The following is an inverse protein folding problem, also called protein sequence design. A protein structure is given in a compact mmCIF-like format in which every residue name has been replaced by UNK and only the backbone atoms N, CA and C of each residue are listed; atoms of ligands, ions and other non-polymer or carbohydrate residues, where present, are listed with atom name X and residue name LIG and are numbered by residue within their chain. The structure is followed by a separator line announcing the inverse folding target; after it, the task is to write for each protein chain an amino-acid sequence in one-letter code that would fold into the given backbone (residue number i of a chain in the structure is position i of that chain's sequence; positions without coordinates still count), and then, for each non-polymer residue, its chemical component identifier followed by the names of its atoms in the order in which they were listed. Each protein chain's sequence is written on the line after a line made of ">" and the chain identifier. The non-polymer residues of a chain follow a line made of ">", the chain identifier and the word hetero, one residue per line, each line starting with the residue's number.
data_IF_327135255994
#
_entry.id   IF_327135255994
#
_cell.length_a   1.000
_cell.length_b   1.000
_cell.length_c   1.000
_cell.angle_alpha   90.00
_cell.angle_beta   90.00
_cell.angle_gamma   90.00
#
_symmetry.space_group_name_H-M   'P 1'
#
loop_
_entity.id
_entity.type
_entity.pdbx_description
1 polymer ?
#
# COMPACT_ATOMS: atom_id res chain seq x y z
N UNK A 1 26.28 33.92 -0.30
CA UNK A 1 26.81 32.82 -1.71
C UNK A 1 25.10 32.08 -1.03
N UNK A 2 24.41 32.35 -1.44
CA UNK A 2 22.99 31.07 -1.64
C UNK A 2 23.50 30.00 -1.77
N UNK A 3 24.35 28.53 -1.62
CA UNK A 3 24.27 27.47 -2.30
C UNK A 3 22.57 27.08 -2.05
N UNK A 4 21.98 27.52 -3.06
CA UNK A 4 20.67 26.48 -3.64
C UNK A 4 20.96 25.12 -3.88
N UNK A 5 19.96 24.52 -3.22
CA UNK A 5 20.07 22.76 -3.15
C UNK A 5 20.44 22.32 -4.68
N UNK A 6 21.10 22.07 -5.07
CA UNK A 6 21.09 22.06 -6.76
C UNK A 6 20.78 19.57 -6.52
N UNK A 7 19.21 20.04 -6.89
CA UNK A 7 18.66 19.11 -7.74
C UNK A 7 19.45 19.06 -9.37
N UNK A 8 20.51 20.12 -9.24
CA UNK A 8 20.78 20.15 -10.75
C UNK A 8 22.15 19.43 -11.09
N UNK A 9 22.35 17.94 -10.26
CA UNK A 9 23.73 17.34 -10.75
C UNK A 9 23.18 15.99 -11.43
N UNK A 10 21.42 15.81 -11.40
CA UNK A 10 20.60 14.79 -12.18
C UNK A 10 20.01 14.93 -13.28
N UNK A 11 20.42 14.26 -14.03
CA UNK A 11 19.78 14.79 -15.70
C UNK A 11 18.39 14.05 -15.59
N UNK A 12 17.63 14.89 -16.25
CA UNK A 12 15.92 14.97 -16.57
C UNK A 12 15.64 13.22 -16.77
N UNK A 13 16.82 12.60 -17.63
CA UNK A 13 16.62 10.96 -17.95
C UNK A 13 16.95 10.16 -16.64
N UNK A 14 17.68 10.18 -16.22
CA UNK A 14 18.60 9.54 -14.86
C UNK A 14 17.09 9.56 -13.98
N UNK A 15 16.32 10.65 -13.25
CA UNK A 15 15.55 11.09 -12.60
C UNK A 15 14.25 10.22 -13.04
N UNK A 16 13.94 10.04 -14.37
CA UNK A 16 13.04 9.27 -14.80
C UNK A 16 13.09 7.56 -15.25
N UNK A 17 14.31 7.53 -15.44
CA UNK A 17 14.60 5.80 -14.98
C UNK A 17 15.03 5.62 -13.44
N UNK A 18 15.19 6.56 -12.32
CA UNK A 18 15.12 6.12 -11.03
C UNK A 18 13.82 5.89 -10.92
N UNK A 19 12.82 6.88 -10.90
CA UNK A 19 11.31 6.85 -11.01
C UNK A 19 10.54 5.69 -11.73
N UNK A 20 11.27 5.05 -12.75
CA UNK A 20 10.77 3.92 -13.72
C UNK A 20 10.85 3.32 -12.94
N UNK A 21 12.14 2.76 -11.99
CA UNK A 21 12.75 1.60 -11.69
C UNK A 21 11.93 1.40 -10.31
N UNK A 22 11.75 2.48 -9.90
CA UNK A 22 10.63 2.19 -8.65
C UNK A 22 8.90 1.82 -8.83
N UNK A 23 8.33 2.96 -10.19
CA UNK A 23 7.18 2.20 -10.57
C UNK A 23 7.00 0.89 -11.06
N UNK A 24 7.88 0.13 -12.10
CA UNK A 24 8.26 -1.30 -11.97
C UNK A 24 8.29 -2.31 -11.01
N UNK A 25 9.22 -1.63 -10.24
CA UNK A 25 9.15 -2.57 -9.12
C UNK A 25 7.99 -2.71 -8.33
N UNK A 26 7.50 -1.49 -8.22
CA UNK A 26 5.56 -1.84 -7.49
C UNK A 26 4.76 -2.29 -8.63
N UNK A 27 4.56 -1.99 -10.01
CA UNK A 27 3.97 -2.35 -10.97
C UNK A 27 3.39 -3.89 -10.51
N UNK A 28 5.48 -4.69 -10.47
CA UNK A 28 5.46 -6.42 -10.78
C UNK A 28 5.22 -6.65 -9.33
N UNK A 29 5.41 -6.10 -8.07
CA UNK A 29 5.05 -6.53 -6.78
C UNK A 29 3.53 -6.99 -6.34
N UNK A 30 2.73 -5.40 -6.73
CA UNK A 30 1.69 -5.23 -6.43
C UNK A 30 1.17 -6.28 -8.26
N UNK A 31 0.84 -6.29 -8.82
CA UNK A 31 0.76 -7.10 -9.84
C UNK A 31 0.30 -8.10 -9.47
N UNK A 32 1.73 -9.12 -9.47
CA UNK A 32 1.62 -11.11 -9.30
C UNK A 32 0.90 -10.94 -8.00
N UNK A 33 1.24 -10.09 -6.89
CA UNK A 33 0.48 -10.46 -5.67
C UNK A 33 -0.78 -10.41 -5.57
N UNK A 34 -1.66 -9.81 -6.32
CA UNK A 34 -3.09 -9.29 -5.78
C UNK A 34 -3.90 -10.77 -7.05
N UNK A 35 -3.03 -11.30 -7.86
CA UNK A 35 -3.17 -12.13 -9.20
C UNK A 35 -3.39 -13.64 -8.08
N UNK A 36 -2.64 -13.78 -7.00
CA UNK A 36 -2.51 -15.00 -6.18
C UNK A 36 -3.57 -15.65 -6.03
N UNK A 37 -4.61 -15.10 -5.54
CA UNK A 37 -6.23 -15.52 -5.03
C UNK A 37 -6.61 -16.06 -6.53
N UNK A 38 -6.37 -15.59 -7.69
CA UNK A 38 -7.26 -16.53 -8.68
C UNK A 38 -6.71 -17.96 -8.91
N UNK A 39 -5.52 -18.26 -7.96
CA UNK A 39 -5.06 -19.72 -8.30
C UNK A 39 -5.48 -20.35 -6.82
N UNK A 40 -6.13 -19.95 -6.39
CA UNK A 40 -6.85 -20.70 -4.47
C UNK A 40 -7.20 -22.24 -5.33
N UNK A 41 -8.43 -21.97 -5.99
CA UNK A 41 -9.45 -23.10 -5.95
C UNK A 41 -8.60 -24.41 -7.09
N UNK A 42 -8.09 -24.07 -7.97
CA UNK A 42 -7.12 -24.80 -9.00
C UNK A 42 -5.67 -25.65 -8.49
N UNK A 43 -4.89 -24.57 -7.57
CA UNK A 43 -3.86 -25.05 -6.49
C UNK A 43 -4.59 -25.93 -5.87
N UNK A 44 -5.54 -25.72 -5.39
CA UNK A 44 -5.80 -26.45 -4.09
C UNK A 44 -6.48 -27.79 -4.23
N UNK A 45 -7.12 -27.94 -5.11
CA UNK A 45 -7.81 -29.25 -6.12
C UNK A 45 -6.09 -29.78 -6.26
N UNK A 46 -5.74 -29.74 -7.01
CA UNK A 46 -4.51 -30.26 -7.49
C UNK A 46 -3.32 -31.09 -6.26
N UNK A 47 -3.18 -29.96 -5.25
CA UNK A 47 -2.27 -30.08 -4.31
C UNK A 47 -2.86 -30.90 -2.95
N UNK A 48 -4.28 -31.58 -3.26
CA UNK A 48 -5.35 -32.14 -2.34
C UNK A 48 -5.27 -31.36 -0.82
N UNK A 49 -4.63 -30.25 -0.93
CA UNK A 49 -4.93 -29.38 0.30
C UNK A 49 -6.27 -27.96 0.40
N UNK A 50 -6.85 -27.94 1.58
CA UNK A 50 -8.04 -27.35 1.97
C UNK A 50 -7.95 -25.58 0.97
N UNK A 51 -9.14 -24.94 0.60
CA UNK A 51 -8.72 -23.84 -0.27
C UNK A 51 -8.80 -22.96 1.60
N UNK A 52 -8.69 -23.18 2.59
CA UNK A 52 -8.47 -22.83 4.21
C UNK A 52 -6.80 -23.15 4.02
N UNK A 53 -5.98 -23.51 3.32
CA UNK A 53 -4.55 -23.39 3.91
C UNK A 53 -4.24 -22.20 2.71
N UNK A 54 -4.74 -22.50 1.57
CA UNK A 54 -4.23 -21.10 0.63
C UNK A 54 -4.57 -19.87 1.32
N UNK A 55 -5.91 -19.97 1.75
CA UNK A 55 -6.15 -18.63 2.14
C UNK A 55 -5.43 -17.91 3.78
N UNK A 56 -4.84 -19.28 4.34
CA UNK A 56 -4.03 -19.22 5.25
C UNK A 56 -2.90 -18.54 4.90
N UNK A 57 -2.25 -18.67 4.34
CA UNK A 57 -1.16 -18.22 3.23
C UNK A 57 -1.10 -17.26 2.76
N UNK A 58 -2.21 -16.58 2.25
CA UNK A 58 -2.77 -15.07 1.92
C UNK A 58 -2.65 -14.29 3.20
N UNK A 59 -3.29 -14.62 3.89
CA UNK A 59 -3.16 -14.16 5.33
C UNK A 59 -1.86 -13.73 6.46
N UNK A 60 -0.96 -14.58 6.24
CA UNK A 60 0.29 -14.65 6.70
C UNK A 60 0.85 -13.74 5.60
N UNK A 61 0.74 -13.74 4.43
CA UNK A 61 1.52 -12.23 3.71
C UNK A 61 1.40 -11.42 4.50
N UNK A 62 0.09 -11.14 4.39
CA UNK A 62 -0.33 -9.62 5.03
C UNK A 62 0.42 -9.28 6.20
N UNK A 63 0.11 -10.36 7.15
CA UNK A 63 0.99 -9.94 8.71
C UNK A 63 2.30 -9.85 8.40
N UNK A 64 2.93 -11.00 7.93
CA UNK A 64 4.52 -10.68 7.30
C UNK A 64 4.98 -9.84 7.02
N UNK A 65 4.14 -9.20 5.74
CA UNK A 65 4.46 -7.56 5.08
C UNK A 65 3.94 -6.66 6.49
N UNK A 66 3.60 -6.58 6.61
CA UNK A 66 3.38 -5.65 8.23
C UNK A 66 4.17 -5.33 8.89
N UNK A 67 4.72 -6.67 9.60
CA UNK A 67 5.62 -6.93 10.33
C UNK A 67 7.04 -6.89 9.72
N UNK A 68 7.23 -6.83 8.76
CA UNK A 68 8.68 -6.60 8.39
C UNK A 68 8.91 -5.16 7.65
N UNK A 69 7.56 -4.72 7.31
CA UNK A 69 7.56 -3.62 6.77
C UNK A 69 8.72 -2.08 7.86
N UNK A 70 8.66 -2.09 9.10
CA UNK A 70 9.15 -1.11 9.85
C UNK A 70 10.33 -1.50 9.93
N UNK A 71 10.89 -2.82 9.63
CA UNK A 71 12.18 -3.42 9.84
C UNK A 71 13.36 -3.09 8.51
N UNK A 72 12.07 -3.25 7.53
CA UNK A 72 13.24 -3.05 6.19
C UNK A 72 13.52 -1.66 5.72
N UNK A 73 12.31 -0.69 6.49
CA UNK A 73 12.32 0.94 6.77
C UNK A 73 13.39 1.25 7.10
N UNK A 74 13.97 0.53 8.61
CA UNK A 74 15.35 0.87 9.21
C UNK A 74 16.44 0.23 8.59
N UNK A 75 16.43 -0.61 7.67
CA UNK A 75 17.41 -1.09 7.02
C UNK A 75 17.80 0.19 5.59
N UNK A 76 16.81 0.33 5.35
CA UNK A 76 16.77 1.16 4.17
C UNK A 76 17.19 2.26 4.29
N UNK A 77 16.68 3.31 5.37
CA UNK A 77 17.17 4.21 5.67
C UNK A 77 18.71 4.63 6.00
N UNK A 78 18.95 3.67 6.80
CA UNK A 78 20.54 3.23 7.45
C UNK A 78 21.48 2.74 6.57
N UNK A 79 21.43 1.56 5.36
CA UNK A 79 21.94 1.37 4.40
C UNK A 79 21.83 1.76 2.62
N UNK A 80 20.81 2.18 2.79
CA UNK A 80 20.18 2.86 1.31
C UNK A 80 19.02 1.94 1.13
N UNK A 81 18.59 2.02 -0.14
CA UNK A 81 17.09 1.05 -0.84
C UNK A 81 17.73 0.17 -1.38
N UNK A 82 19.29 0.10 -2.13
CA UNK A 82 19.49 -0.78 -2.95
C UNK A 82 19.72 -2.04 -2.23
N UNK A 83 20.53 -2.54 -1.52
CA UNK A 83 20.30 -3.97 -0.74
C UNK A 83 19.22 -4.12 -0.39
N UNK A 84 17.99 -3.62 0.17
CA UNK A 84 17.36 -4.05 0.85
C UNK A 84 16.12 -4.32 -0.73
N UNK A 85 15.96 -3.31 -1.63
CA UNK A 85 14.97 -3.33 -3.06
C UNK A 85 15.78 -4.63 -3.35
N UNK A 86 16.89 -5.15 -4.08
CA UNK A 86 18.00 -6.36 -4.28
C UNK A 86 17.26 -7.44 -3.62
N UNK A 87 17.57 -7.70 -2.41
CA UNK A 87 17.16 -8.82 -1.16
C UNK A 87 15.36 -9.21 -1.10
N UNK A 88 15.01 -8.24 -1.20
CA UNK A 88 13.84 -8.17 -1.27
C UNK A 88 13.19 -8.64 -3.32
N UNK A 89 13.34 -8.48 -3.94
CA UNK A 89 13.16 -8.71 -5.12
C UNK A 89 13.68 -10.16 -5.28
N UNK A 90 15.22 -10.91 -4.81
CA UNK A 90 15.74 -11.77 -4.49
C UNK A 90 14.62 -12.69 -3.99
N UNK A 91 14.50 -12.45 -2.75
CA UNK A 91 13.02 -13.17 -1.96
C UNK A 91 11.55 -13.44 -2.30
N UNK A 92 11.03 -12.25 -3.06
CA UNK A 92 9.79 -12.27 -3.84
C UNK A 92 10.27 -13.40 -5.22
N UNK A 93 11.43 -13.37 -5.84
CA UNK A 93 11.84 -14.53 -7.33
C UNK A 93 11.87 -15.70 -6.51
N UNK A 94 12.19 -15.94 -5.39
CA UNK A 94 12.28 -17.27 -4.61
C UNK A 94 10.96 -17.41 -3.88
N UNK A 95 10.09 -16.68 -3.55
CA UNK A 95 8.85 -16.85 -2.92
C UNK A 95 7.77 -17.42 -3.56
N UNK A 96 7.39 -16.70 -4.97
CA UNK A 96 6.76 -17.54 -6.83
C UNK A 96 7.24 -18.95 -6.88
N UNK A 97 9.06 -18.61 -6.94
CA UNK A 97 9.23 -20.16 -7.47
C UNK A 97 9.25 -21.21 -6.75
N UNK A 98 8.97 -20.86 -4.62
CA UNK A 98 8.24 -21.68 -4.02
C UNK A 98 7.07 -22.08 -4.01
N UNK A 99 6.06 -20.87 -5.08
CA UNK A 99 4.59 -21.41 -5.15
C UNK A 99 4.61 -21.87 -6.19
N UNK A 100 5.43 -21.96 -7.54
CA UNK A 100 5.07 -22.86 -8.51
C UNK A 100 5.52 -23.92 -8.24
N UNK A 101 6.85 -24.37 -7.86
CA UNK A 101 6.98 -25.80 -7.49
C UNK A 101 6.05 -26.39 -6.12
N UNK A 102 5.39 -25.92 -5.71
CA UNK A 102 4.75 -26.22 -4.87
C UNK A 102 3.92 -27.73 -4.55
N UNK A 103 3.96 -28.60 -3.99
CA UNK A 103 3.61 -29.67 -3.51
C UNK A 103 2.92 -29.98 -2.50
N UNK A 104 2.36 -28.82 -1.80
CA UNK A 104 1.91 -29.04 -0.64
C UNK A 104 1.06 -27.83 0.19
N UNK A 105 0.49 -27.76 1.46
CA UNK A 105 0.12 -26.39 1.91
C UNK A 105 1.51 -25.81 2.58
N UNK A 106 2.39 -26.34 2.90
CA UNK A 106 3.75 -25.62 3.82
C UNK A 106 4.34 -24.92 2.60
N UNK A 107 4.58 -25.83 1.30
CA UNK A 107 5.43 -24.77 0.31
C UNK A 107 4.14 -23.65 -0.15
N UNK A 108 3.46 -23.51 -0.10
CA UNK A 108 2.39 -22.57 -0.56
C UNK A 108 2.66 -21.11 0.54
N UNK A 109 2.69 -21.79 2.13
CA UNK A 109 2.45 -21.03 3.32
C UNK A 109 3.89 -20.06 3.07
N UNK A 110 5.20 -21.17 2.79
CA UNK A 110 6.26 -20.50 2.80
C UNK A 110 6.73 -19.09 1.84
N UNK A 111 6.24 -19.78 0.36
CA UNK A 111 6.35 -19.04 -0.86
C UNK A 111 5.84 -17.59 -0.81
N UNK A 112 4.07 -18.46 -1.56
CA UNK A 112 3.26 -17.08 -0.90
C UNK A 112 3.04 -16.44 0.39
N UNK A 113 3.41 -16.88 1.42
CA UNK A 113 2.74 -16.83 2.44
C UNK A 113 3.87 -15.69 3.00
N UNK A 114 5.17 -16.22 3.79
CA UNK A 114 6.38 -15.90 4.35
C UNK A 114 6.77 -15.03 3.11
N UNK A 115 7.48 -15.70 2.61
CA UNK A 115 8.40 -15.08 1.85
C UNK A 115 7.87 -13.77 0.86
N UNK A 116 6.81 -13.70 -0.18
CA UNK A 116 6.56 -12.73 -0.53
C UNK A 116 5.82 -11.58 0.47
N UNK A 117 5.13 -11.74 1.34
CA UNK A 117 5.05 -11.02 2.25
C UNK A 117 6.03 -10.38 3.02
N UNK A 118 7.44 -10.85 2.97
CA UNK A 118 8.72 -10.17 3.76
C UNK A 118 9.08 -9.06 2.46
N UNK A 119 9.20 -10.09 1.38
CA UNK A 119 9.51 -9.17 0.19
C UNK A 119 8.66 -8.22 -0.57
N UNK A 120 7.28 -7.96 -0.54
CA UNK A 120 6.93 -6.76 -0.40
C UNK A 120 7.16 -5.53 0.23
N UNK A 121 7.46 -6.00 1.64
CA UNK A 121 8.11 -4.39 2.84
C UNK A 121 9.49 -3.99 2.30
N UNK A 122 9.72 -5.17 1.38
CA UNK A 122 11.88 -4.54 0.60
C UNK A 122 11.37 -4.01 -1.01
N UNK A 123 10.20 -3.90 -0.95
CA UNK A 123 10.00 -4.01 -3.08
C UNK A 123 9.06 -2.75 -3.02
N UNK A 124 7.89 -2.26 -1.99
CA UNK A 124 7.03 -1.62 -1.89
C UNK A 124 6.48 -0.12 -1.58
N UNK A 125 5.68 0.32 -1.11
CA UNK A 125 5.21 1.55 -0.43
C UNK A 125 6.43 2.54 -0.05
N UNK A 126 7.31 2.03 1.44
CA UNK A 126 8.02 2.20 2.01
C UNK A 126 9.19 2.90 1.33
N UNK A 127 9.66 1.72 0.27
CA UNK A 127 11.42 2.31 0.02
C UNK A 127 11.35 2.62 -1.59
N UNK A 128 10.09 2.62 -2.11
CA UNK A 128 9.51 3.13 -3.54
C UNK A 128 9.44 4.68 -3.44
N UNK A 129 8.85 5.30 -2.08
CA UNK A 129 8.51 6.50 -2.17
C UNK A 129 9.63 7.16 -1.22
N UNK A 130 10.81 6.51 -0.74
CA UNK A 130 12.43 6.65 -0.28
C UNK A 130 12.85 7.26 -1.42
N UNK A 131 13.09 6.78 -2.58
CA UNK A 131 13.71 6.50 -3.69
C UNK A 131 12.48 7.91 -4.49
N UNK A 132 11.74 7.96 -4.82
CA UNK A 132 10.93 8.83 -5.16
C UNK A 132 11.21 10.32 -4.58
N UNK A 133 10.89 10.47 -3.33
CA UNK A 133 11.24 11.69 -2.14
C UNK A 133 12.95 12.08 -2.32
N UNK A 134 13.78 11.37 -3.11
CA UNK A 134 15.33 11.85 -3.13
C UNK A 134 15.16 12.40 -4.87
N UNK A 135 14.56 12.30 -5.37
CA UNK A 135 14.51 12.20 -6.87
C UNK A 135 14.29 13.46 -7.54
N UNK A 136 13.03 13.60 -6.47
CA UNK A 136 11.98 15.11 -7.02
C UNK A 136 12.40 15.92 -6.05
N UNK A 137 11.79 17.38 -6.80
CA UNK A 137 11.49 18.61 -6.06
C UNK A 137 11.01 18.48 -4.97
N UNK A 138 10.68 19.20 -3.67
CA UNK A 138 10.12 19.02 -2.52
C UNK A 138 8.45 19.34 -2.95
N UNK A 139 8.38 20.29 -3.74
CA UNK A 139 6.66 21.02 -4.39
C UNK A 139 6.18 19.34 -5.15
N UNK A 140 6.87 18.45 -5.44
CA UNK A 140 6.22 17.57 -6.38
C UNK A 140 6.10 16.01 -5.64
N UNK A 141 6.72 16.14 -4.55
CA UNK A 141 7.15 14.73 -3.72
C UNK A 141 5.64 13.86 -4.01
N UNK A 142 5.06 14.48 -3.12
CA UNK A 142 3.69 13.93 -2.86
C UNK A 142 2.74 13.46 -4.75
N UNK A 143 2.81 14.10 -5.21
CA UNK A 143 3.03 13.30 -6.39
C UNK A 143 3.40 12.51 -7.07
N UNK A 144 4.96 12.31 -7.31
CA UNK A 144 5.89 11.30 -7.26
C UNK A 144 5.25 9.84 -6.52
N UNK A 145 4.77 10.37 -4.92
CA UNK A 145 4.24 8.81 -4.37
C UNK A 145 2.96 8.63 -5.03
N UNK A 146 1.88 9.44 -5.58
CA UNK A 146 0.61 9.09 -6.05
C UNK A 146 0.99 8.22 -7.69
N UNK A 147 2.42 8.91 -8.01
CA UNK A 147 2.20 7.91 -9.20
C UNK A 147 3.11 6.91 -9.02
N UNK A 148 4.14 6.45 -8.12
CA UNK A 148 4.52 5.46 -7.76
C UNK A 148 3.58 4.45 -7.13
N UNK A 149 2.62 5.09 -6.39
CA UNK A 149 1.42 4.06 -6.04
C UNK A 149 0.26 3.74 -7.08
N UNK A 150 0.24 4.33 -7.79
CA UNK A 150 -1.06 4.15 -9.06
C UNK A 150 -0.14 3.26 -10.24
N UNK A 151 1.39 3.06 -10.20
CA UNK A 151 2.05 2.07 -10.65
C UNK A 151 1.63 0.51 -10.44
N UNK A 152 1.28 0.20 -8.90
CA UNK A 152 0.99 -0.48 -8.62
C UNK A 152 -0.52 -1.39 -9.22
N UNK A 153 -1.53 -0.49 -9.03
CA UNK A 153 -2.81 -0.77 -9.12
C UNK A 153 -2.89 -0.87 -10.84
N UNK A 154 -1.55 -0.33 -12.13
CA UNK A 154 -1.46 -0.81 -13.17
C UNK A 154 -0.93 -2.23 -13.28
N UNK A 155 -0.33 -2.39 -12.61
CA UNK A 155 0.63 -4.14 -12.55
C UNK A 155 -0.90 -4.77 -12.04
N UNK A 156 -1.65 -4.56 -11.35
CA UNK A 156 -2.73 -5.51 -11.40
C UNK A 156 -3.50 -5.60 -12.39
N UNK A 157 -3.59 -4.55 -13.02
CA UNK A 157 -4.33 -4.72 -14.28
C UNK A 157 -4.06 -5.38 -15.21
N UNK A 158 -2.56 -4.96 -15.50
CA UNK A 158 -2.04 -5.47 -16.56
C UNK A 158 -1.65 -7.28 -15.98
N UNK A 159 -1.52 -7.75 -15.27
CA UNK A 159 -1.33 -9.06 -14.82
C UNK A 159 -2.29 -9.79 -15.12
N UNK A 160 -3.40 -9.49 -14.31
CA UNK A 160 -4.98 -9.79 -14.34
C UNK A 160 -4.71 -10.98 -15.56
N UNK A 161 -5.50 -10.47 -17.21
CA UNK A 161 -5.34 -10.79 -18.19
C UNK A 161 -4.52 -11.62 -18.16
N UNK A 162 -3.31 -11.91 -17.89
CA UNK A 162 -2.12 -12.69 -17.98
C UNK A 162 -2.19 -14.07 -17.71
N UNK A 163 -2.67 -13.91 -16.31
CA UNK A 163 -3.18 -15.13 -15.22
C UNK A 163 -4.28 -15.43 -15.39
N UNK A 164 -4.99 -14.92 -16.02
CA UNK A 164 -6.58 -15.74 -16.33
C UNK A 164 -6.40 -16.55 -17.78
N UNK A 165 -5.52 -15.55 -18.92
CA UNK A 165 -5.68 -16.50 -19.79
C UNK A 165 -4.57 -17.85 -19.85
N UNK A 166 -3.47 -17.35 -19.20
CA UNK A 166 -2.52 -19.15 -18.31
C UNK A 166 -3.58 -20.03 -17.45
N UNK A 167 -4.36 -19.11 -17.25
CA UNK A 167 -4.89 -20.23 -16.15
C UNK A 167 -5.62 -21.30 -16.66
N UNK A 168 -6.58 -20.36 -17.71
CA UNK A 168 -7.43 -21.01 -18.38
C UNK A 168 -6.89 -22.15 -19.54
N UNK A 169 -6.33 -21.88 -20.30
CA UNK A 169 -4.96 -22.69 -21.39
C UNK A 169 -4.09 -23.63 -20.69
N UNK A 170 -3.77 -23.33 -19.80
CA UNK A 170 -2.20 -24.31 -19.80
C UNK A 170 -1.96 -24.79 -17.54
N UNK A 171 -3.21 -23.88 -17.03
CA UNK A 171 -3.52 -24.31 -15.49
C UNK A 171 -2.48 -23.30 -14.96
N UNK A 172 -2.99 -23.43 -13.64
CA UNK A 172 -2.01 -22.47 -12.26
C UNK A 172 -0.97 -22.36 -12.38
N UNK A 173 -0.05 -23.52 -12.39
CA UNK A 173 1.51 -23.13 -12.30
C UNK A 173 1.73 -23.00 -14.20
N UNK A 174 1.63 -22.89 -14.78
CA UNK A 174 1.97 -22.00 -15.98
C UNK A 174 2.08 -20.64 -15.70
N UNK A 175 1.15 -20.16 -15.22
CA UNK A 175 0.70 -18.72 -15.40
C UNK A 175 1.67 -18.50 -13.61
N UNK A 176 1.78 -19.27 -12.94
CA UNK A 176 2.48 -18.87 -11.62
C UNK A 176 4.12 -18.97 -12.08
N UNK A 177 4.46 -19.71 -13.16
CA UNK A 177 5.81 -19.67 -14.00
C UNK A 177 5.92 -18.64 -14.82
N UNK A 178 5.08 -17.85 -15.46
CA UNK A 178 5.33 -16.61 -16.12
C UNK A 178 5.35 -15.62 -14.93
N UNK A 179 4.62 -15.54 -13.46
CA UNK A 179 5.25 -14.59 -12.75
C UNK A 179 6.59 -14.80 -12.25
N UNK A 180 6.80 -15.74 -12.17
CA UNK A 180 8.33 -16.29 -11.72
C UNK A 180 9.35 -15.33 -12.99
N UNK A 181 8.94 -15.51 -14.13
CA UNK A 181 9.65 -15.03 -15.32
C UNK A 181 9.65 -13.51 -15.21
N UNK A 182 8.55 -13.08 -15.02
CA UNK A 182 8.32 -11.35 -14.79
C UNK A 182 9.08 -11.23 -13.35
N UNK A 183 8.97 -11.78 -12.56
CA UNK A 183 9.81 -11.05 -11.25
C UNK A 183 11.25 -11.23 -11.13
N UNK A 184 11.71 -12.13 -12.33
CA UNK A 184 12.88 -11.31 -12.81
C UNK A 184 13.52 -9.61 -12.96
N UNK A 185 12.54 -9.43 -13.72
CA UNK A 185 12.56 -7.42 -14.33
C UNK A 185 12.51 -6.74 -12.82
N UNK A 186 12.10 -7.60 -11.49
CA UNK A 186 12.76 -6.63 -10.70
C UNK A 186 14.08 -6.32 -10.05
N UNK A 187 14.87 -7.21 -10.24
CA UNK A 187 16.48 -6.90 -10.07
C UNK A 187 16.93 -5.79 -11.04
N UNK A 188 16.47 -5.96 -12.17
CA UNK A 188 17.10 -4.36 -12.62
C UNK A 188 16.15 -3.17 -12.46
N UNK A 189 15.21 -3.21 -12.26
CA UNK A 189 14.09 -2.34 -11.90
C UNK A 189 14.85 -1.53 -10.13
N UNK A 190 14.89 -2.57 -9.38
CA UNK A 190 15.73 -1.80 -8.06
C UNK A 190 16.89 -1.79 -8.55
N UNK A 191 17.80 -2.35 -8.72
CA UNK A 191 19.28 -1.35 -9.47
C UNK A 191 18.94 -0.10 -9.95
N UNK A 192 18.23 -0.15 -10.92
CA UNK A 192 18.06 1.56 -11.24
C UNK A 192 17.41 2.37 -10.18
N UNK A 193 16.33 1.98 -9.98
CA UNK A 193 15.80 2.96 -9.08
C UNK A 193 16.23 3.44 -7.93
N UNK A 194 17.11 1.91 -7.12
CA UNK A 194 17.97 2.26 -5.91
C UNK A 194 19.44 3.52 -6.09
N UNK A 195 19.55 3.76 -7.52
CA UNK A 195 21.10 4.62 -8.01
C UNK A 195 20.21 6.24 -7.02
N UNK A 196 18.97 6.23 -6.84
CA UNK A 196 18.66 7.00 -6.04
C UNK A 196 19.44 7.06 -4.66
N UNK A 197 20.17 6.42 -3.93
CA UNK A 197 20.71 6.17 -2.79
C UNK A 197 21.99 7.46 -2.70
N UNK A 198 22.33 7.64 -4.13
CA UNK A 198 23.61 8.54 -3.87
C UNK A 198 23.04 9.87 -4.05
N UNK A 199 21.66 10.31 -3.94
CA UNK A 199 21.30 11.34 -3.83
C UNK A 199 21.12 11.70 -2.26
N UNK A 200 21.33 12.96 -2.02
CA UNK A 200 21.46 13.41 -0.50
C UNK A 200 19.77 13.00 -0.23
N UNK A 201 19.43 12.54 1.44
CA UNK A 201 18.31 12.31 2.08
C UNK A 201 18.31 12.97 3.45
N UNK A 202 19.12 13.59 3.59
CA UNK A 202 19.17 13.88 5.20
C UNK A 202 19.55 15.72 4.89
N UNK A 203 18.97 16.34 6.09
CA UNK A 203 19.23 17.69 6.06
C UNK A 203 20.50 17.78 7.14
N UNK A 204 21.34 19.14 6.95
CA UNK A 204 22.28 18.97 7.64
C UNK A 204 22.06 18.92 9.25
N UNK A 205 20.92 19.51 9.69
CA UNK A 205 20.75 18.73 11.26
C UNK A 205 19.96 17.50 11.61
N UNK A 206 20.41 16.65 10.57
CA UNK A 206 19.72 15.13 10.87
C UNK A 206 21.12 14.35 10.78
N UNK A 207 22.01 14.87 11.12
CA UNK A 207 23.41 14.09 11.19
C UNK A 207 23.52 13.49 12.48
N UNK A 208 23.18 14.09 13.50
CA UNK A 208 23.48 13.28 15.21
C UNK A 208 21.57 12.60 15.17
N UNK A 209 21.00 12.65 14.71
CA UNK A 209 19.82 11.98 14.72
C UNK A 209 19.39 10.61 14.38
N UNK A 210 19.27 9.46 15.92
CA UNK A 210 19.50 8.41 15.50
C UNK A 210 18.26 7.82 15.64
N UNK A 211 18.27 6.58 15.05
CA UNK A 211 17.03 6.10 15.02
C UNK A 211 16.04 6.19 16.66
N UNK A 212 16.10 5.79 17.73
CA UNK A 212 15.67 5.82 19.01
C UNK A 212 15.40 7.77 18.74
N UNK A 213 15.85 8.06 18.52
CA UNK A 213 15.57 9.38 18.28
C UNK A 213 14.69 10.09 17.82
N UNK A 214 14.74 9.65 16.41
CA UNK A 214 13.63 9.63 15.44
C UNK A 214 11.80 9.05 15.99
N UNK A 215 12.09 7.89 16.43
CA UNK A 215 11.20 7.33 17.33
C UNK A 215 10.36 7.84 18.29
N UNK A 216 11.55 8.59 19.48
CA UNK A 216 10.76 9.49 20.15
C UNK A 216 10.36 10.42 19.58
N UNK A 217 11.23 11.42 19.10
CA UNK A 217 10.11 12.54 17.77
C UNK A 217 8.65 11.95 17.25
N UNK A 218 8.57 10.66 16.76
CA UNK A 218 7.24 10.18 16.04
C UNK A 218 6.22 10.00 17.25
N UNK A 219 6.95 9.80 17.91
CA UNK A 219 6.27 9.25 19.63
C UNK A 219 5.24 10.36 20.04
N UNK A 220 6.26 11.54 20.26
CA UNK A 220 5.69 12.83 21.12
C UNK A 220 4.88 13.78 20.05
N UNK A 221 5.20 13.24 18.52
CA UNK A 221 4.19 14.21 17.91
C UNK A 221 2.91 13.71 17.23
N UNK A 222 1.62 14.54 18.18
CA UNK A 222 0.17 14.17 17.91
C UNK A 222 0.07 13.89 16.75
N UNK A 223 0.18 14.42 15.55
CA UNK A 223 0.07 14.59 14.50
C UNK A 223 0.68 13.44 13.59
N UNK A 224 1.60 12.84 13.90
CA UNK A 224 1.69 11.48 13.59
C UNK A 224 1.00 10.38 13.87
N UNK A 225 0.94 10.21 15.32
CA UNK A 225 -0.09 9.55 16.14
C UNK A 225 -1.37 9.64 15.78
N UNK A 226 -1.90 10.18 15.55
CA UNK A 226 -3.28 10.42 15.28
C UNK A 226 -3.19 10.15 13.35
N UNK A 227 -2.33 10.61 12.87
CA UNK A 227 -1.96 9.98 11.18
C UNK A 227 -1.73 7.87 11.33
N UNK A 228 -0.86 7.43 12.47
CA UNK A 228 -1.04 5.89 12.55
C UNK A 228 -2.11 5.68 12.50
N UNK A 229 -2.93 6.28 13.76
CA UNK A 229 -4.29 5.64 14.17
C UNK A 229 -4.96 5.73 13.07
N UNK A 230 -5.34 6.63 12.41
CA UNK A 230 -5.99 6.79 11.27
C UNK A 230 -6.02 6.00 10.63
N UNK A 231 -4.79 5.10 9.66
CA UNK A 231 -4.22 5.06 9.03
C UNK A 231 -4.93 3.22 9.51
N UNK A 232 -4.75 2.67 10.80
CA UNK A 232 -5.70 1.77 11.17
C UNK A 232 -7.00 1.65 10.73
N UNK A 233 -7.36 2.59 10.91
CA UNK A 233 -8.89 2.43 10.22
C UNK A 233 -8.72 2.84 8.56
N UNK A 234 -7.96 2.78 8.29
CA UNK A 234 -7.76 2.53 6.78
C UNK A 234 -7.46 1.12 6.42
N UNK A 235 -7.04 0.59 6.89
CA UNK A 235 -7.18 -0.92 7.05
C UNK A 235 -8.39 -1.28 7.40
N UNK A 236 -8.53 -1.52 8.28
CA UNK A 236 -10.08 -1.99 8.59
C UNK A 236 -11.00 -1.85 7.64
N UNK A 237 -11.47 -0.57 7.13
CA UNK A 237 -12.66 -0.35 6.54
C UNK A 237 -12.60 -1.39 5.10
N UNK A 238 -10.82 -0.95 4.52
CA UNK A 238 -11.24 -1.26 2.86
C UNK A 238 -10.87 -2.56 2.65
N UNK A 239 -10.00 -3.57 4.02
CA UNK A 239 -10.14 -4.96 3.89
C UNK A 239 -11.53 -5.59 4.29
N UNK A 240 -12.44 -4.98 5.42
CA UNK A 240 -13.71 -5.21 5.43
C UNK A 240 -14.49 -5.58 4.40
N UNK A 241 -14.15 -4.46 3.50
CA UNK A 241 -15.21 -4.10 2.07
C UNK A 241 -14.69 -5.23 0.70
N UNK A 242 -13.46 -5.19 0.50
CA UNK A 242 -13.12 -6.20 -0.06
C UNK A 242 -13.21 -7.66 0.25
N UNK A 243 -13.38 -8.06 1.44
CA UNK A 243 -13.74 -9.37 1.94
C UNK A 243 -15.40 -9.85 1.77
N UNK A 244 -15.81 -8.84 2.38
CA UNK A 244 -16.86 -8.62 2.66
C UNK A 244 -18.45 -8.50 1.99
N UNK A 245 -17.93 -7.42 1.04
CA UNK A 245 -18.98 -6.67 0.15
C UNK A 245 -19.65 -7.74 -0.47
N UNK A 246 -18.99 -8.70 -1.52
CA UNK A 246 -19.39 -9.91 -2.34
C UNK A 246 -20.31 -11.07 -1.58
N UNK A 247 -20.09 -11.48 -0.28
CA UNK A 247 -21.27 -11.76 0.35
C UNK A 247 -22.66 -10.88 0.59
N UNK A 248 -21.88 -10.00 1.09
CA UNK A 248 -23.33 -8.88 1.24
C UNK A 248 -24.35 -8.52 0.07
N UNK A 249 -23.09 -8.55 -0.81
CA UNK A 249 -24.66 -8.23 -2.22
C UNK A 249 -25.25 -9.28 -2.67
N UNK A 250 -24.60 -10.56 -2.41
CA UNK A 250 -24.91 -12.24 -2.71
C UNK A 250 -26.28 -12.48 -1.98
N UNK A 251 -26.32 -11.66 -0.85
CA UNK A 251 -27.18 -11.73 0.65
C UNK A 251 -28.47 -11.03 -0.16
N UNK A 252 -28.49 -10.05 -0.56
CA UNK A 252 -29.19 -9.07 -1.31
C UNK A 252 -30.19 -9.44 -2.22
N UNK A 253 -29.76 -10.97 -2.77
CA UNK A 253 -29.98 -11.13 -4.14
C UNK A 253 -29.33 -10.46 -5.25
N UNK A 254 -28.40 -10.04 -5.10
CA UNK A 254 -27.31 -9.19 -6.54
C UNK A 254 -26.86 -10.65 -6.95
N UNK A 255 -26.66 -10.16 -8.52
CA UNK A 255 -26.19 -11.09 -9.32
C UNK A 255 -24.41 -11.18 -9.04
N UNK A 256 -23.65 -12.40 -9.05
CA UNK A 256 -22.20 -12.31 -8.18
C UNK A 256 -21.42 -11.10 -9.79
N UNK A 257 -21.84 -11.37 -10.95
CA UNK A 257 -21.58 -10.28 -11.59
C UNK A 257 -21.09 -8.63 -11.54
N UNK A 258 -22.38 -8.12 -10.33
CA UNK A 258 -21.98 -6.85 -9.61
C UNK A 258 -21.00 -6.56 -8.66
N UNK A 259 -20.86 -7.84 -7.52
CA UNK A 259 -19.38 -7.95 -6.73
C UNK A 259 -18.45 -7.42 -8.25
N UNK A 260 -17.80 -8.30 -8.88
CA UNK A 260 -17.14 -8.38 -9.77
C UNK A 260 -17.08 -6.68 -10.27
N UNK A 261 -17.59 -6.50 -10.90
CA UNK A 261 -17.96 -4.85 -11.34
C UNK A 261 -17.95 -3.59 -10.51
N UNK A 262 -18.29 -3.80 -9.29
CA UNK A 262 -17.70 -3.28 -8.00
C UNK A 262 -16.03 -3.26 -7.40
N UNK A 263 -15.57 -4.30 -7.51
CA UNK A 263 -14.09 -4.93 -7.42
C UNK A 263 -13.36 -3.99 -8.60
N UNK A 264 -14.03 -4.04 -9.64
CA UNK A 264 -13.26 -3.59 -10.59
C UNK A 264 -13.07 -2.49 -11.14
N UNK A 265 -14.13 -1.67 -10.55
CA UNK A 265 -14.27 0.01 -10.62
C UNK A 265 -13.37 0.86 -9.18
N UNK A 266 -13.50 -0.21 -8.11
CA UNK A 266 -12.60 0.00 -7.29
C UNK A 266 -11.15 -0.03 -7.62
N UNK A 267 -10.32 -1.18 -8.44
CA UNK A 267 -9.52 -0.86 -8.78
C UNK A 267 -9.00 -0.23 -9.86
N UNK A 268 -9.83 0.22 -10.69
CA UNK A 268 -9.68 1.23 -11.64
C UNK A 268 -9.64 2.44 -11.46
N UNK A 269 -10.27 2.83 -10.40
CA UNK A 269 -10.31 4.54 -10.13
C UNK A 269 -9.14 4.38 -8.73
N UNK A 270 -8.82 3.55 -8.37
CA UNK A 270 -7.71 3.46 -7.44
C UNK A 270 -6.56 4.78 -8.32
N UNK A 271 -6.49 4.00 -9.10
CA UNK A 271 -4.85 4.39 -10.45
C UNK A 271 -5.36 6.11 -10.51
N UNK A 272 -6.15 6.52 -10.38
CA UNK A 272 -6.59 8.11 -11.18
C UNK A 272 -6.79 8.46 -9.13
N UNK A 273 -7.14 8.02 -8.36
CA UNK A 273 -7.36 8.22 -7.05
C UNK A 273 -5.67 8.86 -6.36
N UNK A 274 -4.95 7.49 -7.10
CA UNK A 274 -3.11 7.92 -6.53
C UNK A 274 -3.08 9.04 -7.08
N UNK A 275 -2.64 9.34 -8.18
CA UNK A 275 -2.18 10.49 -8.82
C UNK A 275 -3.24 11.91 -8.91
N UNK A 276 -4.43 12.02 -8.80
CA UNK A 276 -5.52 13.21 -7.93
C UNK A 276 -4.89 13.40 -6.92
N UNK A 277 -5.09 12.52 -5.80
CA UNK A 277 -4.58 12.68 -4.46
C UNK A 277 -2.81 13.08 -4.38
N UNK A 278 -2.11 12.89 -4.70
CA UNK A 278 -0.50 13.19 -5.06
C UNK A 278 -0.30 13.86 -5.50
N UNK A 279 -1.66 14.63 -6.65
CA UNK A 279 -1.16 16.05 -6.89
C UNK A 279 -1.78 17.38 -6.35
N UNK A 280 -3.26 17.00 -5.25
CA UNK A 280 -3.61 17.46 -4.33
C UNK A 280 -2.71 17.95 -3.41
N UNK A 281 -2.00 16.90 -2.87
CA UNK A 281 -1.50 16.95 -1.85
C UNK A 281 -0.25 18.00 -1.77
N UNK A 282 0.45 18.27 -2.67
CA UNK A 282 1.53 18.97 -3.37
C UNK A 282 1.05 20.61 -3.02
N UNK A 283 -0.88 20.69 -3.52
CA UNK A 283 -0.73 21.82 -3.18
C UNK A 283 -2.24 22.28 -1.93
N UNK A 284 -2.08 21.60 -1.18
CA UNK A 284 -3.09 21.77 -0.17
C UNK A 284 -2.97 20.77 1.17
N UNK A 285 -3.06 21.57 2.11
CA UNK A 285 -2.45 20.94 3.70
C UNK A 285 -3.28 19.00 3.40
N UNK A 286 -2.46 18.52 3.83
CA UNK A 286 -2.50 17.21 3.84
C UNK A 286 -3.22 15.89 4.61
N UNK A 287 -3.39 17.18 5.90
CA UNK A 287 -4.59 16.90 6.63
C UNK A 287 -6.23 17.04 6.49
N UNK A 288 -6.31 18.16 5.70
CA UNK A 288 -7.67 18.71 5.30
C UNK A 288 -7.73 17.04 4.43
N UNK A 289 -7.13 16.83 3.28
CA UNK A 289 -7.41 15.69 2.24
C UNK A 289 -7.54 14.57 2.67
N UNK A 290 -6.43 14.28 3.90
CA UNK A 290 -6.94 12.98 4.19
C UNK A 290 -8.19 12.58 5.37
N UNK A 291 -8.21 14.20 6.35
CA UNK A 291 -10.01 13.81 6.59
C UNK A 291 -10.78 13.99 6.02
N UNK A 292 -11.17 14.62 4.81
CA UNK A 292 -11.94 14.58 3.35
C UNK A 292 -12.25 13.15 2.85
N UNK A 293 -11.29 12.53 3.13
CA UNK A 293 -10.98 11.10 2.67
C UNK A 293 -11.95 10.33 3.05
N UNK A 294 -11.58 10.23 4.98
CA UNK A 294 -12.35 9.69 5.54
C UNK A 294 -13.82 9.37 5.82
N UNK A 295 -13.70 11.22 6.05
CA UNK A 295 -15.07 11.53 6.18
C UNK A 295 -15.97 11.19 5.02
N UNK A 296 -15.78 11.38 3.96
CA UNK A 296 -16.59 11.14 2.37
C UNK A 296 -16.65 9.93 2.25
N UNK A 297 -15.69 9.16 2.96
CA UNK A 297 -15.75 7.32 2.53
C UNK A 297 -16.66 7.15 3.64
N UNK A 298 -16.84 7.16 4.59
CA UNK A 298 -17.51 7.33 5.41
C UNK A 298 -19.19 7.29 5.33
N UNK A 299 -19.21 8.91 4.41
CA UNK A 299 -20.33 8.94 3.81
C UNK A 299 -20.85 8.27 3.14
N UNK A 300 -20.14 7.53 1.68
CA UNK A 300 -20.42 6.81 1.09
C UNK A 300 -20.67 5.29 1.55
N UNK A 301 -19.99 4.92 2.68
CA UNK A 301 -20.29 3.83 3.32
C UNK A 301 -21.97 3.81 4.25
N UNK A 302 -22.40 4.90 4.57
CA UNK A 302 -23.41 5.04 4.85
C UNK A 302 -24.75 5.35 4.08
N UNK A 303 -24.69 5.95 2.71
CA UNK A 303 -25.05 5.92 1.50
C UNK A 303 -25.42 4.87 0.98
N UNK A 304 -24.10 3.64 0.71
CA UNK A 304 -24.84 2.53 0.31
C UNK A 304 -25.66 1.45 1.33
N UNK A 305 -25.52 1.67 3.01
CA UNK A 305 -26.23 0.69 3.56
C UNK A 305 -27.25 1.33 4.56
N UNK A 306 -27.85 2.38 3.74
CA UNK A 306 -28.77 2.88 4.45
C UNK A 306 -30.23 2.21 3.30
N UNK A 307 -29.74 2.02 2.24
CA UNK A 307 -31.12 1.35 1.47
C UNK A 307 -30.74 0.32 0.78
N UNK A 308 -31.30 -0.54 0.64
CA UNK A 308 -31.31 -1.72 -0.47
C UNK A 308 -30.13 -1.78 -1.60
N UNK A 309 -28.76 -2.54 -1.73
CA UNK A 309 -28.52 -2.43 -3.09
C UNK A 309 -29.20 -2.70 -4.62
N UNK A 310 -28.54 -1.50 -5.84
CA UNK A 310 -29.50 -1.46 -6.33
C UNK A 310 -28.05 -1.48 -7.56
N UNK A 311 -27.74 -1.77 -8.92
CA UNK A 311 -26.63 -2.01 -9.93
C UNK A 311 -26.34 -0.78 -9.70
N UNK A 312 -27.38 0.32 -9.98
CA UNK A 312 -26.74 1.84 -10.20
C UNK A 312 -25.66 2.33 -8.56
N UNK A 313 -26.07 1.50 -7.87
CA UNK A 313 -25.32 2.17 -5.97
C UNK A 313 -24.78 1.32 -6.57
N UNK A 314 -24.34 0.05 -6.56
CA UNK A 314 -23.07 -0.68 -6.71
C UNK A 314 -22.07 -0.08 -7.49
N UNK A 315 -22.31 0.44 -8.65
CA UNK A 315 -21.54 1.07 -9.36
C UNK A 315 -20.96 2.15 -9.06
N UNK A 316 -22.01 3.05 -8.19
CA UNK A 316 -21.55 4.57 -7.69
C UNK A 316 -20.72 4.41 -6.31
N UNK A 317 -20.96 3.68 -5.65
CA UNK A 317 -20.05 2.86 -4.34
C UNK A 317 -19.29 2.37 -5.32
N UNK A 318 -18.75 1.57 -5.95
CA UNK A 318 -17.10 0.93 -6.29
C UNK A 318 -16.41 2.37 -6.74
N UNK A 319 -17.20 3.50 -7.65
CA UNK A 319 -16.30 4.09 -8.17
C UNK A 319 -15.69 5.25 -7.13
N UNK A 320 -17.20 6.11 -6.26
CA UNK A 320 -16.64 6.83 -5.18
C UNK A 320 -15.58 5.90 -4.21
N UNK A 321 -15.75 4.42 -3.52
CA UNK A 321 -14.53 3.50 -2.98
C UNK A 321 -13.05 3.60 -3.18
N UNK A 322 -13.01 3.58 -4.86
CA UNK A 322 -12.19 3.47 -5.74
C UNK A 322 -11.42 4.61 -5.58
N UNK A 323 -12.19 5.83 -5.88
CA UNK A 323 -11.67 7.18 -5.97
C UNK A 323 -10.91 7.89 -4.52
N UNK A 324 -11.37 7.55 -3.84
CA UNK A 324 -11.01 7.58 -2.08
C UNK A 324 -9.96 6.64 -1.81
N UNK A 325 -9.59 5.76 -2.02
CA UNK A 325 -8.81 4.04 -1.76
C UNK A 325 -7.77 4.78 -1.32
N UNK A 326 -6.49 4.69 -2.31
CA UNK A 326 -5.23 4.81 -2.17
C UNK A 326 -4.79 6.32 -2.46
N UNK A 327 -5.64 6.84 -2.68
CA UNK A 327 -4.99 8.69 -2.24
C UNK A 327 -4.85 8.81 -1.38
N UNK A 328 -4.64 7.67 0.10
CA UNK A 328 -4.35 7.98 1.52
C UNK A 328 -2.46 7.62 1.09
N UNK A 329 -2.31 6.30 0.38
CA UNK A 329 -0.84 6.75 0.71
C UNK A 329 0.08 7.82 0.18
N UNK A 330 -0.05 8.39 -1.09
CA UNK A 330 0.92 9.22 -1.42
C UNK A 330 0.69 10.97 -0.24
N UNK A 331 -0.38 10.79 0.42
CA UNK A 331 -0.92 11.63 1.38
C UNK A 331 0.24 11.50 2.78
N UNK A 332 -0.17 10.01 3.20
CA UNK A 332 0.75 9.50 4.05
C UNK A 332 2.13 9.67 4.01
N UNK A 333 2.74 9.48 2.98
CA UNK A 333 4.37 9.43 3.09
C UNK A 333 4.58 11.36 2.59
N UNK A 334 3.71 12.04 2.20
CA UNK A 334 4.00 13.36 2.17
C UNK A 334 4.32 13.80 3.20
N UNK A 335 3.12 13.54 4.26
CA UNK A 335 2.66 14.21 5.51
C UNK A 335 4.21 13.57 6.53
N UNK A 336 4.46 12.61 6.40
CA UNK A 336 6.05 11.75 7.04
C UNK A 336 6.93 12.77 6.54
N UNK A 337 7.11 12.98 5.34
CA UNK A 337 8.05 14.41 5.13
C UNK A 337 7.88 15.17 5.24
N UNK A 338 6.87 15.75 5.42
CA UNK A 338 6.59 17.39 5.79
C UNK A 338 6.91 17.79 7.40
N UNK A 339 6.44 16.58 8.47
CA UNK A 339 7.13 16.30 9.78
C UNK A 339 8.13 16.23 10.28
N UNK A 340 8.66 15.35 9.36
CA UNK A 340 9.75 14.53 9.57
C UNK A 340 11.51 14.57 9.11
N UNK A 341 11.02 15.31 7.38
CA UNK A 341 12.40 15.21 6.57
C UNK A 341 12.13 13.70 5.84
N UNK A 342 13.38 13.44 5.26
CA UNK A 342 13.91 12.28 4.28
C UNK A 342 14.66 10.75 5.60
N UNK A 343 14.60 11.26 6.17
CA UNK A 343 16.27 10.74 7.13
C UNK A 343 15.82 9.74 7.40
N UNK A 344 14.46 9.34 7.75
CA UNK A 344 14.01 8.05 8.16
C UNK A 344 12.50 8.07 7.88
N UNK A 345 12.67 8.12 6.73
CA UNK A 345 11.22 8.21 6.10
C UNK A 345 10.40 6.69 5.89
N UNK A 346 11.30 5.89 5.14
CA UNK A 346 11.00 4.54 5.50
C UNK A 346 10.46 3.99 6.25
N UNK A 347 11.16 4.07 8.04
CA UNK A 347 10.79 3.60 8.61
C UNK A 347 9.23 4.14 9.16
N UNK A 348 9.38 5.40 9.06
CA UNK A 348 8.45 5.64 10.04
C UNK A 348 7.20 5.56 9.35
N UNK A 349 7.31 5.96 7.76
CA UNK A 349 6.18 4.95 6.99
C UNK A 349 5.66 3.44 7.37
N UNK A 350 6.57 2.86 7.84
CA UNK A 350 6.62 1.49 7.74
C UNK A 350 5.94 1.32 9.29
N UNK A 351 6.15 2.11 10.25
CA UNK A 351 4.96 1.92 11.42
C UNK A 351 3.99 2.47 11.13
N UNK A 352 3.62 3.20 10.47
CA UNK A 352 2.58 3.86 10.19
C UNK A 352 1.84 2.35 9.26
N UNK A 353 2.51 1.97 8.64
CA UNK A 353 1.40 0.73 7.71
C UNK A 353 1.56 -0.23 8.53
N UNK A 354 2.41 -0.64 9.36
CA UNK A 354 2.01 -2.01 10.36
C UNK A 354 1.00 -1.65 11.65
N UNK A 355 0.36 -0.56 11.43
CA UNK A 355 -0.63 -0.14 12.04
C UNK A 355 -2.25 -0.40 10.77
N UNK A 356 -2.07 0.21 9.58
CA UNK A 356 -2.99 -0.34 8.99
C UNK A 356 -3.21 -1.66 8.29
N UNK A 357 -2.31 -2.35 8.61
CA UNK A 357 -2.41 -3.74 8.57
C UNK A 357 -2.58 -4.95 9.51
N UNK A 358 -2.71 -4.08 10.82
CA UNK A 358 -3.54 -4.48 12.10
C UNK A 358 -4.80 -4.36 11.92
N UNK A 359 -5.19 -2.95 11.14
CA UNK A 359 -6.60 -2.91 10.60
C UNK A 359 -7.06 -3.95 10.10
N UNK A 360 -6.13 -3.68 8.79
CA UNK A 360 -6.53 -4.75 7.96
C UNK A 360 -6.96 -6.32 8.28
N UNK A 361 -6.25 -7.19 9.14
CA UNK A 361 -6.29 -8.21 9.76
C UNK A 361 -7.68 -8.21 10.80
N UNK A 362 -8.34 -6.95 11.52
CA UNK A 362 -8.97 -6.84 12.52
C UNK A 362 -10.93 -6.52 10.95
N UNK A 363 -10.19 -6.10 10.25
CA UNK A 363 -11.77 -5.88 9.31
C UNK A 363 -11.91 -7.21 8.63
N UNK A 364 -11.13 -8.08 8.13
CA UNK A 364 -11.40 -9.37 7.69
C UNK A 364 -11.81 -10.31 8.15
N UNK A 365 -11.14 -10.85 9.36
CA UNK A 365 -11.50 -11.53 10.50
C UNK A 365 -12.94 -11.00 11.44
N UNK A 366 -12.70 -9.90 12.03
CA UNK A 366 -13.65 -8.90 12.85
C UNK A 366 -14.92 -9.00 11.86
N UNK A 367 -15.00 -8.55 10.97
CA UNK A 367 -16.15 -8.56 10.09
C UNK A 367 -17.03 -9.73 9.79
N UNK A 368 -16.15 -11.24 9.60
CA UNK A 368 -17.01 -12.28 9.83
C UNK A 368 -17.02 -12.59 11.08
N UNK A 369 -16.28 -12.69 11.95
CA UNK A 369 -16.59 -12.88 13.21
C UNK A 369 -18.38 -12.28 13.86
N UNK A 370 -17.92 -10.56 13.66
CA UNK A 370 -19.36 -10.10 13.46
C UNK A 370 -20.36 -10.68 12.86
N UNK A 371 -20.25 -11.24 11.64
CA UNK A 371 -21.72 -11.54 11.24
C UNK A 371 -21.62 -13.44 11.40
N UNK A 372 -20.80 -14.13 12.18
CA UNK A 372 -21.20 -15.15 12.45
C UNK A 372 -22.23 -15.09 13.69
N UNK A 373 -21.83 -14.40 14.46
CA UNK A 373 -22.19 -13.75 15.63
C UNK A 373 -23.82 -13.05 15.68
N UNK A 374 -24.01 -12.61 14.58
CA UNK A 374 -25.24 -11.96 14.62
C UNK A 374 -26.18 -11.88 13.30
N UNK A 375 -25.66 -13.27 12.45
CA UNK A 375 -26.79 -13.14 11.26
C UNK A 375 -26.16 -11.96 10.20
N UNK A 376 -25.77 -10.71 10.45
CA UNK A 376 -25.66 -9.56 9.69
C UNK A 376 -24.14 -9.17 9.59
N UNK A 377 -23.82 -8.02 8.45
CA UNK A 377 -23.26 -7.49 8.33
C UNK A 377 -23.41 -5.81 8.95
N UNK A 378 -24.85 -5.48 9.62
CA UNK A 378 -24.88 -4.58 10.16
C UNK A 378 -24.42 -3.62 11.69
N UNK A 379 -24.05 -4.59 12.06
CA UNK A 379 -23.15 -3.69 13.42
C UNK A 379 -21.57 -3.87 12.71
N UNK A 380 -20.87 -4.61 11.58
CA UNK A 380 -19.56 -4.07 11.36
C UNK A 380 -19.72 -3.15 10.48
N UNK A 381 -20.62 -2.88 9.53
CA UNK A 381 -20.86 -1.26 8.96
C UNK A 381 -20.89 -0.06 9.88
N UNK A 382 -21.45 -0.13 10.61
CA UNK A 382 -22.03 0.94 11.61
C UNK A 382 -20.51 0.75 12.23
N UNK A 383 -20.34 0.22 12.74
CA UNK A 383 -18.88 0.42 13.53
C UNK A 383 -17.42 0.76 12.45
N UNK A 384 -17.86 0.20 11.01
CA UNK A 384 -16.50 1.11 10.39
C UNK A 384 -16.93 2.51 9.76
N UNK A 385 -18.28 2.79 9.67
CA UNK A 385 -18.99 4.28 10.07
C UNK A 385 -17.95 4.93 10.90
N UNK A 386 -18.82 4.84 11.80
CA UNK A 386 -18.19 5.63 13.44
C UNK A 386 -16.44 5.41 13.33
N UNK A 387 -15.65 4.80 13.13
CA UNK A 387 -14.63 4.69 13.27
C UNK A 387 -14.16 5.57 12.23
N UNK A 388 -14.51 5.37 10.76
CA UNK A 388 -14.16 6.38 9.75
C UNK A 388 -14.53 7.85 10.13
N UNK A 389 -16.10 8.07 10.91
CA UNK A 389 -15.85 9.37 11.19
C UNK A 389 -14.76 10.04 12.26
N UNK A 390 -15.28 9.29 13.30
CA UNK A 390 -13.80 9.30 14.32
C UNK A 390 -11.97 9.73 13.62
N UNK A 391 -11.78 9.02 13.03
CA UNK A 391 -10.64 9.13 12.29
C UNK A 391 -10.63 10.50 11.06
N UNK A 392 -11.24 10.89 10.38
CA UNK A 392 -11.62 11.66 9.63
C UNK A 392 -11.56 13.06 10.74
N UNK A 393 -12.23 13.34 11.53
CA UNK A 393 -12.54 14.23 12.55
C UNK A 393 -10.89 14.57 13.24
N UNK A 394 -10.44 13.64 13.44
CA UNK A 394 -9.03 13.48 14.06
C UNK A 394 -8.19 14.36 13.15
N UNK A 395 -7.78 13.33 11.88
CA UNK A 395 -7.10 13.89 10.87
C UNK A 395 -7.69 15.59 10.49
N UNK A 396 -8.56 16.24 10.83
CA UNK A 396 -8.56 17.40 10.01
C UNK A 396 -8.30 18.00 10.98
N UNK A 397 -8.02 17.60 12.31
CA UNK A 397 -7.90 18.72 13.96
C UNK A 397 -6.97 17.98 14.04
N UNK A 398 -5.65 17.20 13.43
CA UNK A 398 -4.50 17.22 13.64
C UNK A 398 -3.14 17.77 13.64
N UNK A 399 -2.08 18.10 14.27
CA UNK A 399 -0.97 19.25 13.96
C UNK A 399 -0.24 18.33 12.88
N UNK A 400 -0.26 19.08 11.81
CA UNK A 400 0.57 18.54 11.06
C UNK A 400 1.94 19.69 10.28
N UNK A 401 2.28 20.32 11.40
CA UNK A 401 3.49 21.06 11.67
C UNK A 401 4.85 20.65 11.48
N UNK A 402 5.51 20.84 10.98
CA UNK A 402 7.05 20.21 10.91
C UNK A 402 8.03 20.07 12.32
N UNK A 403 8.59 19.30 12.91
CA UNK A 403 9.09 19.37 14.25
C UNK A 403 10.37 20.47 14.05
N UNK A 404 10.31 20.67 15.25
CA UNK A 404 11.18 22.10 15.54
C UNK A 404 12.76 22.00 14.91
N UNK A 405 13.12 20.62 15.18
CA UNK A 405 14.61 20.09 13.80
C UNK A 405 14.24 20.62 11.97
N UNK A 406 13.46 20.27 12.22
CA UNK A 406 12.83 20.34 10.45
C UNK A 406 12.61 22.09 10.24
N UNK A 407 12.35 22.54 11.26
CA UNK A 407 11.92 24.19 11.03
C UNK A 407 13.38 24.66 11.26
N UNK A 408 14.26 24.69 12.10
CA UNK A 408 15.59 24.99 12.60
C UNK A 408 16.63 24.78 10.89
N UNK A 409 16.13 23.83 10.22
CA UNK A 409 17.00 23.41 8.75
C UNK A 409 16.27 24.45 8.23
N UNK A 410 15.32 24.41 8.09
CA UNK A 410 14.37 25.13 6.76
C UNK A 410 14.88 26.54 6.87
N UNK A 411 15.34 27.44 8.06
CA UNK A 411 15.46 28.33 8.49
C UNK A 411 16.82 28.89 8.02
N UNK A 412 17.52 27.54 8.90
CA UNK A 412 19.31 27.96 7.68
C UNK A 412 19.70 27.65 6.73
N UNK A 413 18.37 27.31 5.77
CA UNK A 413 18.74 27.36 4.06
C UNK A 413 18.44 28.70 3.48
N UNK A 414 17.40 29.12 4.29
CA UNK A 414 16.55 30.52 3.83
C UNK A 414 17.61 31.88 3.99
#
# INVERSE_FOLDING_TARGET
>A
MSKSFHVSEVSRGQAYAMLGGAALMMTLAMGIRQNLGLFQAPASKELGIAISDFALAISVQQVAWGLSQPIAGVFADKYGTRWVALAGSALFILGIWLTATAQGALAIMLGAGVFIGVALACTTSGITANIAARVVQPNRRTLAFGIVSAAGSVGTMLTAPIAAYLLNTDGWRAAVWAFVILAFAMLPAAWIGSRADTLPNSLPTDRDLTLLGALDEARRHSGYVVMAIAFFVCGLQLVFLTTHLPTYLAQCGMDAGYSAVALMLIGGFNILSSWLFGWLGDRYPKRLLLGAIYLLRSLALVLFFMFPPTPLSVILFGAAMGTLWLGVIPLVNGLVVQIFGLRFLSTLTGIAFLSHQAGSFLGAWGGGYLFDLMGSYDLAWKIGVLVGLAAGTMQLLMNDRPTDRVLAAQASMA
#
